data_IF_442416466025
#
_entry.id   IF_442416466025
#
_cell.length_a   1.000
_cell.length_b   1.000
_cell.length_c   1.000
_cell.angle_alpha   90.00
_cell.angle_beta   90.00
_cell.angle_gamma   90.00
#
_symmetry.space_group_name_H-M   'P 1'
#
loop_
_entity.id
_entity.type
_entity.pdbx_description
1 polymer ?
#
# COMPACT_ATOMS: atom_id res chain seq x y z
N UNK A 1 -47.55 8.45 -11.01
CA UNK A 1 -47.05 7.16 -11.10
C UNK A 1 -45.90 6.56 -12.12
N UNK A 2 -44.91 6.32 -11.90
CA UNK A 2 -43.46 5.96 -12.98
C UNK A 2 -43.75 4.29 -12.33
N UNK A 3 -44.05 3.65 -13.55
CA UNK A 3 -43.97 2.01 -13.61
C UNK A 3 -43.70 1.68 -15.09
N UNK A 4 -42.80 0.57 -15.18
CA UNK A 4 -41.98 0.51 -15.51
C UNK A 4 -41.71 0.92 -17.01
N UNK A 5 -40.10 1.98 -16.70
CA UNK A 5 -40.19 3.39 -17.74
C UNK A 5 -38.30 2.78 -17.52
N UNK A 6 -37.82 3.50 -18.90
CA UNK A 6 -36.38 3.24 -19.21
C UNK A 6 -35.44 4.56 -18.80
N UNK A 7 -35.86 5.19 -17.58
CA UNK A 7 -35.18 6.44 -17.26
C UNK A 7 -34.24 5.69 -16.41
N UNK A 8 -32.95 6.46 -16.49
CA UNK A 8 -31.94 6.05 -15.44
C UNK A 8 -31.68 6.88 -14.60
N UNK A 9 -32.14 8.13 -14.63
CA UNK A 9 -31.69 9.44 -14.06
C UNK A 9 -32.72 10.38 -14.00
N UNK A 10 -33.01 10.54 -12.41
CA UNK A 10 -33.89 12.06 -12.22
C UNK A 10 -32.88 13.11 -11.92
N UNK A 11 -32.83 13.83 -12.96
CA UNK A 11 -32.65 15.21 -12.81
C UNK A 11 -32.97 16.15 -12.24
N UNK A 12 -32.21 17.34 -11.70
CA UNK A 12 -32.54 18.55 -11.20
C UNK A 12 -34.05 18.67 -11.85
N UNK A 13 -35.22 19.55 -10.64
CA UNK A 13 -36.59 19.59 -11.54
C UNK A 13 -37.04 18.77 -12.39
N UNK A 14 -37.10 17.18 -12.08
CA UNK A 14 -38.04 16.76 -13.44
C UNK A 14 -39.14 16.70 -12.90
N UNK A 15 -39.90 17.45 -12.04
CA UNK A 15 -40.92 17.12 -11.41
C UNK A 15 -42.09 18.82 -11.50
N UNK A 16 -40.52 19.89 -12.31
CA UNK A 16 -40.73 21.21 -11.41
C UNK A 16 -42.51 21.68 -12.25
N UNK A 17 -42.91 21.43 -12.97
CA UNK A 17 -44.18 21.72 -13.74
C UNK A 17 -45.47 21.13 -12.96
N UNK A 18 -45.23 19.90 -11.87
CA UNK A 18 -46.28 19.43 -11.15
C UNK A 18 -45.98 19.95 -9.41
N UNK A 19 -45.97 21.09 -9.55
CA UNK A 19 -45.85 21.46 -7.68
C UNK A 19 -46.67 20.99 -6.70
N UNK A 20 -47.78 20.93 -7.24
CA UNK A 20 -49.41 20.15 -6.49
C UNK A 20 -48.97 18.67 -6.26
N UNK A 21 -48.26 17.98 -6.60
CA UNK A 21 -47.62 16.55 -6.10
C UNK A 21 -47.85 16.16 -4.57
N UNK A 22 -48.60 15.21 -4.12
CA UNK A 22 -48.61 14.85 -2.98
C UNK A 22 -48.45 13.53 -2.70
N UNK A 23 -48.43 12.24 -3.56
CA UNK A 23 -47.95 11.28 -3.76
C UNK A 23 -47.23 11.23 -5.64
N UNK A 24 -45.63 10.28 -4.89
CA UNK A 24 -45.33 10.11 -6.13
C UNK A 24 -44.84 8.72 -5.89
N UNK A 25 -45.32 7.63 -6.89
CA UNK A 25 -44.96 6.30 -7.09
C UNK A 25 -44.12 6.10 -8.05
N UNK A 26 -42.56 5.58 -8.16
CA UNK A 26 -41.62 5.42 -8.89
C UNK A 26 -41.00 3.78 -8.61
N UNK A 27 -41.38 2.85 -9.37
CA UNK A 27 -41.27 1.48 -9.22
C UNK A 27 -41.27 0.91 -10.66
N UNK A 28 -40.66 -0.82 -10.32
CA UNK A 28 -40.35 -1.44 -11.37
C UNK A 28 -39.71 -1.26 -12.81
N UNK A 29 -38.97 0.16 -12.39
CA UNK A 29 -38.24 0.74 -13.61
C UNK A 29 -36.64 0.05 -13.37
N UNK A 30 -35.84 1.00 -14.36
CA UNK A 30 -34.41 1.19 -14.73
C UNK A 30 -33.16 2.31 -13.84
N UNK A 31 -34.46 2.71 -13.16
CA UNK A 31 -33.89 3.94 -12.44
C UNK A 31 -32.32 3.71 -11.41
N UNK A 32 -31.40 4.71 -11.85
CA UNK A 32 -29.93 4.04 -11.34
C UNK A 32 -29.67 4.81 -10.41
N UNK A 33 -30.03 6.37 -10.96
CA UNK A 33 -29.31 7.47 -10.33
C UNK A 33 -30.35 8.81 -10.34
N UNK A 34 -30.25 9.10 -8.47
CA UNK A 34 -31.48 10.49 -7.98
C UNK A 34 -30.25 11.75 -7.86
N UNK A 35 -30.10 12.42 -9.29
CA UNK A 35 -29.53 13.93 -9.41
C UNK A 35 -29.61 14.69 -8.35
N UNK A 36 -29.12 15.78 -7.90
CA UNK A 36 -28.92 16.49 -7.17
C UNK A 36 -30.44 17.68 -7.42
N UNK A 37 -31.44 17.82 -6.12
CA UNK A 37 -32.35 18.83 -6.58
C UNK A 37 -33.63 17.93 -7.39
N UNK A 38 -33.87 16.48 -7.31
CA UNK A 38 -34.56 15.77 -8.65
C UNK A 38 -35.59 16.04 -8.02
N UNK A 39 -36.57 16.38 -6.75
CA UNK A 39 -37.57 16.74 -6.46
C UNK A 39 -37.77 17.88 -5.88
N UNK A 40 -36.87 19.23 -6.57
CA UNK A 40 -36.80 20.23 -6.01
C UNK A 40 -38.53 21.05 -6.92
N UNK A 41 -39.44 21.70 -5.98
CA UNK A 41 -40.18 21.98 -6.22
C UNK A 41 -41.68 21.40 -5.73
N UNK A 42 -41.58 20.41 -5.51
CA UNK A 42 -42.29 19.40 -4.53
C UNK A 42 -42.98 19.62 -3.42
N UNK A 43 -42.90 20.79 -2.86
CA UNK A 43 -43.32 21.49 -1.21
C UNK A 43 -44.11 20.87 -0.63
N UNK A 44 -45.53 20.15 -1.34
CA UNK A 44 -46.72 19.03 -1.17
C UNK A 44 -46.46 17.73 -1.09
N UNK A 45 -45.07 17.63 -1.39
CA UNK A 45 -44.89 15.91 -1.42
C UNK A 45 -45.04 15.23 -0.41
N UNK A 46 -46.10 14.25 0.37
CA UNK A 46 -46.23 14.04 1.19
C UNK A 46 -46.02 12.65 1.60
N UNK A 47 -45.72 11.27 0.08
CA UNK A 47 -45.55 10.00 0.12
C UNK A 47 -44.31 9.79 -0.98
N UNK A 48 -43.36 9.50 -0.67
CA UNK A 48 -42.38 9.32 -2.04
C UNK A 48 -42.16 7.89 -2.08
N UNK A 49 -43.02 6.88 -3.29
CA UNK A 49 -42.25 5.62 -3.01
C UNK A 49 -41.16 5.35 -4.64
N UNK A 50 -40.15 5.27 -4.02
CA UNK A 50 -39.43 4.66 -4.87
C UNK A 50 -38.63 2.95 -4.95
N UNK A 51 -39.04 2.39 -5.26
CA UNK A 51 -39.23 0.99 -5.02
C UNK A 51 -39.08 -0.17 -6.06
N UNK A 52 -38.19 -0.88 -5.87
CA UNK A 52 -38.10 -2.19 -7.29
C UNK A 52 -36.99 -1.40 -8.13
N UNK A 53 -36.07 -0.97 -7.91
CA UNK A 53 -35.78 -0.02 -9.27
C UNK A 53 -33.87 -0.46 -9.03
N UNK A 54 -33.01 -0.07 -9.96
CA UNK A 54 -31.42 0.07 -9.85
C UNK A 54 -30.55 1.21 -8.89
N UNK A 55 -31.71 1.60 -8.02
CA UNK A 55 -30.87 3.09 -7.44
C UNK A 55 -29.83 2.21 -6.94
N UNK A 56 -28.51 2.90 -7.20
CA UNK A 56 -27.13 2.51 -6.77
C UNK A 56 -26.17 4.01 -6.12
N UNK A 57 -27.43 5.51 -6.56
CA UNK A 57 -26.79 6.39 -6.22
C UNK A 57 -27.16 7.68 -6.18
N UNK A 58 -27.40 8.30 -4.88
CA UNK A 58 -28.53 9.38 -4.57
C UNK A 58 -27.54 10.32 -4.11
N UNK A 59 -28.13 11.43 -4.52
CA UNK A 59 -27.24 12.68 -4.74
C UNK A 59 -27.25 13.47 -3.28
N UNK A 60 -26.43 14.03 -2.51
CA UNK A 60 -26.75 14.46 -0.86
C UNK A 60 -28.10 15.23 -1.04
N UNK A 61 -28.49 16.08 -1.79
CA UNK A 61 -29.28 17.23 -2.02
C UNK A 61 -30.60 16.65 -2.51
N UNK A 62 -30.21 15.22 -2.91
CA UNK A 62 -31.56 14.62 -3.69
C UNK A 62 -33.25 15.35 -3.04
N UNK A 63 -32.89 14.97 -1.92
CA UNK A 63 -34.13 15.18 -1.00
C UNK A 63 -34.36 16.57 -0.45
N UNK A 64 -33.79 17.69 -0.76
CA UNK A 64 -33.51 18.93 -0.18
C UNK A 64 -34.84 19.51 -0.50
N UNK A 65 -35.79 20.54 0.58
CA UNK A 65 -37.26 21.05 0.55
C UNK A 65 -38.23 20.03 0.40
N UNK A 66 -38.28 18.82 0.54
CA UNK A 66 -39.49 17.74 0.88
C UNK A 66 -39.79 18.02 2.52
N UNK A 67 -40.28 19.44 2.62
CA UNK A 67 -40.63 19.22 4.24
C UNK A 67 -41.85 18.98 4.83
N UNK A 68 -42.83 18.37 3.97
CA UNK A 68 -43.91 17.88 3.83
C UNK A 68 -43.89 16.13 3.94
N UNK A 69 -43.11 15.57 3.62
CA UNK A 69 -42.85 14.09 3.58
C UNK A 69 -43.09 13.56 4.64
N UNK A 70 -43.96 12.58 4.78
CA UNK A 70 -44.28 12.04 5.88
C UNK A 70 -44.31 10.37 5.67
N UNK A 71 -43.95 9.83 4.81
CA UNK A 71 -43.64 8.20 3.94
C UNK A 71 -42.45 8.63 2.90
N UNK A 72 -41.18 8.29 3.25
CA UNK A 72 -40.08 7.49 1.98
C UNK A 72 -39.98 6.62 1.95
N UNK A 73 -40.37 5.53 1.08
CA UNK A 73 -39.53 4.27 0.81
C UNK A 73 -38.37 4.51 -0.38
N UNK A 74 -37.29 3.51 -0.34
CA UNK A 74 -36.04 3.66 -1.30
C UNK A 74 -35.98 1.83 -0.82
N UNK A 75 -37.34 1.03 -0.97
CA UNK A 75 -36.91 -0.27 -0.49
C UNK A 75 -37.24 -1.11 -2.10
N UNK A 76 -35.86 -2.02 -1.88
CA UNK A 76 -35.43 -2.79 -3.02
C UNK A 76 -34.59 -2.62 -4.02
N UNK A 77 -33.74 -1.52 -3.73
CA UNK A 77 -32.86 -0.71 -4.65
C UNK A 77 -31.39 -1.42 -4.51
N UNK A 78 -30.10 -1.33 -5.54
CA UNK A 78 -28.80 -1.65 -5.30
C UNK A 78 -28.21 0.00 -4.49
N UNK A 79 -28.72 0.10 -3.27
CA UNK A 79 -28.18 1.10 -2.09
C UNK A 79 -26.80 0.53 -1.71
N UNK A 80 -25.46 0.24 -1.52
CA UNK A 80 -25.01 -0.06 -0.81
C UNK A 80 -24.62 1.45 0.34
N UNK A 81 -24.57 2.29 0.34
CA UNK A 81 -24.26 3.44 1.28
C UNK A 81 -26.25 4.42 0.89
N UNK A 82 -25.54 5.58 2.30
CA UNK A 82 -26.30 6.99 2.16
C UNK A 82 -25.94 7.80 2.22
N UNK A 83 -25.59 8.76 1.69
CA UNK A 83 -24.96 10.48 1.71
C UNK A 83 -25.23 10.57 3.47
N UNK A 84 -24.20 11.13 3.64
CA UNK A 84 -24.29 11.96 4.60
C UNK A 84 -25.43 12.95 4.54
N UNK A 85 -26.25 12.87 5.80
CA UNK A 85 -27.46 13.86 5.54
C UNK A 85 -28.36 14.00 4.84
N UNK A 86 -28.55 12.93 4.22
CA UNK A 86 -29.63 13.00 2.90
C UNK A 86 -31.06 12.69 4.04
N UNK A 87 -31.08 12.47 5.00
CA UNK A 87 -32.74 12.71 5.61
C UNK A 87 -32.76 14.72 5.96
N UNK A 88 -31.88 15.26 6.36
CA UNK A 88 -31.33 16.38 6.38
C UNK A 88 -33.07 17.22 5.90
N UNK A 89 -33.49 18.04 7.01
CA UNK A 89 -34.62 18.79 6.64
C UNK A 89 -36.21 18.21 6.42
N UNK A 90 -36.41 17.02 6.45
CA UNK A 90 -37.36 16.17 6.34
C UNK A 90 -38.23 16.20 7.76
N UNK A 91 -38.88 17.55 8.12
CA UNK A 91 -39.22 17.65 9.20
C UNK A 91 -40.78 16.60 10.17
N UNK A 92 -40.84 16.14 8.77
CA UNK A 92 -42.59 15.79 8.65
C UNK A 92 -42.29 14.42 8.59
N UNK A 93 -41.32 13.46 8.25
CA UNK A 93 -41.36 12.51 8.09
C UNK A 93 -41.28 11.41 9.93
N UNK A 94 -42.37 10.23 9.27
CA UNK A 94 -42.88 9.39 9.75
C UNK A 94 -42.68 7.86 9.65
N UNK A 95 -42.62 7.62 8.62
CA UNK A 95 -42.08 6.08 8.00
C UNK A 95 -40.78 6.23 6.70
N UNK A 96 -40.35 5.58 7.46
CA UNK A 96 -39.39 4.57 6.18
C UNK A 96 -38.61 3.86 6.21
N UNK A 97 -38.77 3.51 4.86
CA UNK A 97 -38.75 1.58 4.51
C UNK A 97 -36.88 1.82 3.74
N UNK A 98 -35.97 1.05 3.95
CA UNK A 98 -34.80 1.21 3.57
C UNK A 98 -34.52 -1.19 3.01
N UNK A 99 -35.90 -1.60 3.43
CA UNK A 99 -35.39 -2.91 2.93
C UNK A 99 -34.32 -3.05 1.74
N UNK A 100 -33.98 -4.30 1.26
CA UNK A 100 -33.71 -5.09 0.11
C UNK A 100 -32.98 -4.45 -0.75
N UNK A 101 -31.87 -4.14 0.56
CA UNK A 101 -30.45 -3.06 -0.01
C UNK A 101 -29.36 -4.10 0.78
N UNK A 102 -28.66 -3.33 -0.56
CA UNK A 102 -27.32 -4.72 -0.24
C UNK A 102 -26.08 -3.58 0.59
N UNK A 103 -26.78 -2.87 2.13
CA UNK A 103 -25.76 -2.10 2.53
C UNK A 103 -24.39 -2.51 3.33
N UNK A 104 -23.06 -1.45 2.83
CA UNK A 104 -22.24 -1.69 2.77
C UNK A 104 -22.11 -0.81 4.28
N UNK A 105 -21.86 -1.61 5.60
CA UNK A 105 -21.92 -0.97 6.84
C UNK A 105 -20.16 -0.91 7.26
N UNK A 106 -20.00 0.02 7.06
CA UNK A 106 -18.77 0.97 6.82
C UNK A 106 -19.46 2.57 7.59
N UNK A 107 -17.54 2.98 7.12
CA UNK A 107 -17.77 4.65 7.79
C UNK A 107 -18.87 5.41 7.31
N UNK A 108 -18.79 5.43 6.03
CA UNK A 108 -20.05 6.02 4.85
C UNK A 108 -21.00 5.85 5.81
N UNK A 109 -21.99 4.92 5.99
CA UNK A 109 -22.86 4.78 6.69
C UNK A 109 -22.82 4.82 8.14
N UNK A 110 -21.98 5.28 9.01
CA UNK A 110 -22.05 5.76 9.99
C UNK A 110 -23.22 6.48 10.71
N UNK A 111 -23.26 7.70 9.85
CA UNK A 111 -24.79 8.12 10.15
C UNK A 111 -25.93 7.85 10.17
N UNK A 112 -26.15 6.68 9.76
CA UNK A 112 -27.11 5.71 9.58
C UNK A 112 -27.86 5.58 10.33
N UNK A 113 -27.15 4.79 11.37
CA UNK A 113 -26.59 4.07 12.50
C UNK A 113 -26.96 5.02 13.67
N UNK A 114 -26.31 6.57 13.97
CA UNK A 114 -26.60 7.38 14.98
C UNK A 114 -28.48 7.89 14.63
N UNK A 115 -29.07 8.08 12.94
CA UNK A 115 -29.98 8.61 12.65
C UNK A 115 -31.07 7.99 12.89
N UNK A 116 -31.19 6.98 13.15
CA UNK A 116 -32.27 5.52 13.17
C UNK A 116 -32.56 5.67 14.44
N UNK A 117 -31.99 4.99 15.51
CA UNK A 117 -32.43 5.49 16.80
C UNK A 117 -32.87 6.85 17.30
N UNK A 118 -32.69 7.40 16.90
CA UNK A 118 -32.99 9.06 17.48
C UNK A 118 -34.13 9.30 16.55
N UNK A 119 -34.71 8.55 15.72
CA UNK A 119 -35.74 8.67 15.27
C UNK A 119 -37.20 8.18 15.83
N UNK A 120 -38.60 8.91 15.72
CA UNK A 120 -39.40 8.93 16.84
C UNK A 120 -40.61 7.25 16.35
N UNK A 121 -39.96 6.89 15.08
CA UNK A 121 -41.44 5.88 14.54
C UNK A 121 -40.40 4.93 14.06
N UNK A 122 -41.68 3.62 13.32
CA UNK A 122 -41.05 2.55 12.76
C UNK A 122 -40.32 2.68 12.04
N UNK A 123 -38.85 2.33 11.68
CA UNK A 123 -38.05 2.08 10.49
C UNK A 123 -37.67 0.69 10.39
N UNK A 124 -38.14 0.57 8.82
CA UNK A 124 -37.44 -1.03 8.47
C UNK A 124 -36.72 -0.84 7.88
N UNK A 125 -35.27 -1.17 8.53
CA UNK A 125 -34.01 -0.22 7.83
C UNK A 125 -33.11 -1.24 7.41
N UNK A 126 -33.67 -2.69 7.14
CA UNK A 126 -32.94 -3.41 6.50
C UNK A 126 -31.72 -3.77 7.21
N UNK A 127 -30.92 -4.76 6.84
CA UNK A 127 -29.58 -4.97 6.92
C UNK A 127 -28.16 -4.96 6.56
N UNK A 128 -27.26 -5.25 7.04
CA UNK A 128 -25.77 -5.03 6.35
C UNK A 128 -25.83 -6.59 5.36
N UNK A 129 -25.13 -5.92 4.31
CA UNK A 129 -24.81 -7.26 3.12
C UNK A 129 -23.21 -7.08 4.08
N UNK A 130 -22.41 -6.12 4.22
CA UNK A 130 -21.21 -6.22 4.69
C UNK A 130 -20.53 -5.30 5.72
N UNK A 131 -19.65 -5.17 6.13
CA UNK A 131 -18.16 -6.47 6.37
C UNK A 131 -18.96 -7.35 6.99
N UNK A 132 -17.82 -8.81 6.48
CA UNK A 132 -18.42 -9.97 6.86
C UNK A 132 -18.99 -10.08 8.64
N UNK A 133 -17.97 -9.40 8.97
CA UNK A 133 -18.50 -9.22 10.92
C UNK A 133 -19.81 -8.63 11.15
N UNK A 134 -20.27 -8.15 9.95
CA UNK A 134 -21.43 -7.27 10.42
C UNK A 134 -22.81 -8.19 9.81
N UNK A 135 -22.29 -8.62 8.76
CA UNK A 135 -23.17 -9.31 7.40
C UNK A 135 -24.45 -10.03 8.44
N UNK A 136 -25.87 -9.57 7.71
CA UNK A 136 -26.94 -9.50 8.46
C UNK A 136 -27.24 -8.86 9.59
N UNK A 137 -26.69 -8.05 10.48
CA UNK A 137 -27.06 -7.37 11.26
C UNK A 137 -27.84 -6.34 10.66
N UNK A 138 -28.96 -5.79 11.62
CA UNK A 138 -30.10 -4.71 11.12
C UNK A 138 -29.22 -3.57 11.25
N UNK A 139 -29.87 -2.64 10.65
CA UNK A 139 -28.88 -1.29 10.10
C UNK A 139 -29.02 -0.90 12.08
N UNK A 140 -30.26 -0.67 12.64
CA UNK A 140 -30.90 0.07 13.34
C UNK A 140 -30.48 -0.73 14.87
N UNK A 141 -29.93 -1.81 14.97
CA UNK A 141 -29.37 -1.86 15.96
C UNK A 141 -27.93 -1.71 15.79
N UNK A 142 -26.70 -1.55 14.95
CA UNK A 142 -25.79 -1.17 14.91
C UNK A 142 -25.32 0.48 15.88
N UNK A 143 -24.05 -0.39 16.64
CA UNK A 143 -23.38 0.57 17.66
C UNK A 143 -22.54 1.08 16.64
N UNK A 144 -22.24 2.82 17.37
CA UNK A 144 -20.96 3.75 16.67
C UNK A 144 -19.63 2.67 17.04
N UNK A 145 -19.40 2.06 17.94
CA UNK A 145 -18.38 1.44 18.36
C UNK A 145 -17.95 0.09 17.09
N UNK A 146 -19.26 -0.13 16.39
CA UNK A 146 -19.36 -1.05 15.57
C UNK A 146 -18.83 -0.57 14.06
N UNK A 147 -18.28 0.53 14.12
CA UNK A 147 -17.51 1.17 12.74
C UNK A 147 -15.86 1.68 12.90
N UNK A 148 -15.42 0.67 12.53
CA UNK A 148 -14.05 1.15 12.69
C UNK A 148 -13.74 2.31 11.83
N UNK A 149 -13.56 3.41 12.63
CA UNK A 149 -14.53 4.72 11.63
C UNK A 149 -12.66 5.42 11.47
N UNK A 150 -11.23 4.85 11.92
CA UNK A 150 -9.64 5.09 12.40
C UNK A 150 -9.10 5.14 10.69
N UNK A 151 -9.55 6.17 10.19
CA UNK A 151 -8.40 5.43 8.12
C UNK A 151 -6.98 6.14 8.61
N UNK A 152 -6.26 5.60 7.60
CA UNK A 152 -4.64 6.30 7.81
C UNK A 152 -4.73 6.96 6.11
N UNK A 153 -3.82 8.19 6.20
CA UNK A 153 -2.90 8.79 5.33
C UNK A 153 -2.24 8.56 5.20
N UNK A 154 -0.93 8.77 4.36
CA UNK A 154 -0.05 9.27 3.49
C UNK A 154 0.03 10.59 3.35
N UNK A 155 -0.02 11.61 4.14
CA UNK A 155 0.05 12.87 3.32
C UNK A 155 1.69 13.55 3.29
N UNK A 156 2.00 14.16 2.15
CA UNK A 156 3.21 14.93 1.35
C UNK A 156 3.65 15.58 2.48
N UNK A 157 4.82 15.54 3.48
CA UNK A 157 5.62 16.26 4.31
C UNK A 157 6.49 17.20 3.68
N UNK A 158 7.75 16.36 3.21
CA UNK A 158 8.86 17.02 2.61
C UNK A 158 9.24 16.93 1.13
N UNK A 159 9.99 17.59 0.34
CA UNK A 159 10.05 17.41 -0.28
C UNK A 159 11.51 17.20 -0.91
N UNK A 160 12.55 16.55 -1.26
CA UNK A 160 13.86 16.97 -1.24
C UNK A 160 14.21 16.89 -2.86
N UNK A 161 14.81 18.05 -2.77
CA UNK A 161 15.20 18.42 -4.28
C UNK A 161 16.39 17.61 -5.00
N UNK A 162 16.51 16.66 -4.93
CA UNK A 162 17.37 15.29 -5.52
C UNK A 162 16.88 14.43 -5.77
N UNK A 163 17.47 13.85 -6.64
CA UNK A 163 16.94 12.07 -7.08
C UNK A 163 17.78 11.41 -6.63
N UNK A 164 16.63 10.07 -6.74
CA UNK A 164 17.47 8.74 -5.35
C UNK A 164 16.96 7.71 -6.44
N UNK A 165 17.48 6.40 -6.10
CA UNK A 165 17.54 5.11 -6.29
C UNK A 165 16.93 4.43 -5.55
N UNK A 166 17.59 4.20 -4.07
CA UNK A 166 17.13 3.24 -3.34
C UNK A 166 16.91 3.87 -1.90
N UNK A 167 16.33 3.74 -1.06
CA UNK A 167 15.90 3.59 0.21
C UNK A 167 16.35 2.97 1.22
N UNK A 168 17.02 3.11 2.46
CA UNK A 168 17.02 1.94 3.35
C UNK A 168 16.83 2.30 4.92
N UNK A 169 16.12 2.29 5.58
CA UNK A 169 16.24 2.68 7.32
C UNK A 169 17.14 2.25 8.07
N UNK A 170 17.19 2.99 8.96
CA UNK A 170 18.49 2.31 9.40
C UNK A 170 18.42 3.06 11.22
N UNK A 171 18.67 2.06 12.38
CA UNK A 171 19.15 2.40 13.30
C UNK A 171 20.78 1.96 14.26
N UNK A 172 20.97 3.23 14.29
CA UNK A 172 22.12 3.10 15.42
C UNK A 172 22.19 3.93 16.47
N UNK A 173 21.77 3.10 17.58
CA UNK A 173 21.89 3.93 18.69
C UNK A 173 20.53 3.97 19.04
N UNK A 174 20.30 5.76 19.32
CA UNK A 174 19.22 5.96 19.06
C UNK A 174 18.61 7.43 17.89
N UNK A 175 20.02 6.86 17.23
CA UNK A 175 20.40 7.64 15.90
C UNK A 175 19.30 6.78 14.87
N UNK A 176 18.79 7.40 14.42
CA UNK A 176 17.36 6.68 13.36
C UNK A 176 17.28 7.94 11.97
N UNK A 177 17.46 7.14 10.86
CA UNK A 177 17.32 7.89 9.84
C UNK A 177 17.43 6.71 8.73
N UNK A 178 16.92 7.41 7.02
CA UNK A 178 17.02 6.46 5.89
C UNK A 178 18.57 6.82 5.29
N UNK A 179 19.13 5.63 4.79
CA UNK A 179 20.36 5.93 3.70
C UNK A 179 19.49 6.06 2.13
N UNK A 180 20.38 6.99 1.31
CA UNK A 180 19.54 7.42 0.12
C UNK A 180 20.94 7.07 -0.98
N UNK A 181 20.59 6.44 -1.83
CA UNK A 181 21.87 6.77 -3.29
C UNK A 181 21.31 7.59 -3.69
N UNK A 182 22.19 8.66 -4.55
CA UNK A 182 22.05 9.37 -5.52
C UNK A 182 22.79 8.85 -6.06
N UNK A 183 22.50 8.10 -7.60
CA UNK A 183 23.45 7.75 -8.53
C UNK A 183 24.22 8.95 -9.36
N UNK A 184 23.27 10.19 -9.67
CA UNK A 184 23.78 10.91 -10.44
C UNK A 184 24.86 12.24 -9.73
N UNK A 185 24.40 12.18 -8.33
CA UNK A 185 25.11 13.12 -7.32
C UNK A 185 26.17 12.33 -6.96
N UNK A 186 26.94 11.20 -7.28
CA UNK A 186 27.86 10.24 -6.60
C UNK A 186 27.74 9.96 -5.47
N UNK A 187 26.93 9.68 -4.49
CA UNK A 187 26.54 9.56 -3.16
C UNK A 187 25.66 8.89 -2.62
N UNK A 188 26.02 8.41 -1.22
CA UNK A 188 25.21 7.43 -0.49
C UNK A 188 24.78 9.17 0.63
N UNK A 189 23.47 9.00 1.02
CA UNK A 189 23.49 10.33 1.75
C UNK A 189 22.29 9.69 2.91
N UNK A 190 22.62 9.94 4.22
CA UNK A 190 22.22 9.27 5.45
C UNK A 190 21.41 10.79 5.36
N UNK A 191 19.82 10.34 5.75
CA UNK A 191 18.49 11.18 6.08
C UNK A 191 18.59 11.29 7.25
N UNK A 192 18.89 12.18 8.34
CA UNK A 192 18.20 12.48 9.36
C UNK A 192 17.41 13.50 10.55
N UNK A 193 16.60 12.76 11.12
CA UNK A 193 15.45 13.40 11.84
C UNK A 193 16.40 15.29 12.75
N UNK A 194 16.27 16.34 12.11
CA UNK A 194 16.28 17.47 13.12
C UNK A 194 15.17 17.97 13.64
N UNK A 195 15.28 17.75 15.47
CA UNK A 195 14.10 18.03 16.47
C UNK A 195 13.91 19.25 16.66
N UNK A 196 15.29 20.29 16.33
CA UNK A 196 14.94 21.32 16.34
C UNK A 196 14.21 22.01 15.11
N UNK A 197 14.22 21.61 13.97
CA UNK A 197 13.80 22.70 12.57
C UNK A 197 12.36 20.92 12.21
N UNK A 198 12.02 20.17 12.82
CA UNK A 198 11.07 19.33 12.91
C UNK A 198 10.95 19.12 11.11
N UNK A 199 12.07 18.54 10.33
CA UNK A 199 12.31 18.20 9.07
C UNK A 199 13.78 17.15 9.19
N UNK A 200 13.35 15.96 8.19
CA UNK A 200 15.13 15.63 7.55
C UNK A 200 15.51 16.49 6.61
N UNK A 201 17.16 16.19 7.44
CA UNK A 201 18.37 16.63 6.58
C UNK A 201 19.39 15.89 6.44
N UNK A 202 20.23 16.15 5.54
CA UNK A 202 21.53 15.36 4.72
C UNK A 202 22.57 15.63 5.29
N UNK A 203 23.07 15.16 6.94
CA UNK A 203 24.44 16.11 7.35
C UNK A 203 25.65 15.17 6.31
N UNK A 204 24.84 13.84 6.66
CA UNK A 204 25.89 12.92 6.28
C UNK A 204 26.03 12.23 4.57
N UNK A 205 27.35 12.51 4.26
CA UNK A 205 27.57 11.82 2.34
C UNK A 205 28.58 10.98 2.58
N UNK A 206 28.56 9.93 2.00
CA UNK A 206 29.49 8.93 1.59
C UNK A 206 29.65 9.28 0.16
N UNK A 207 30.71 9.76 -0.39
CA UNK A 207 30.59 9.85 -1.62
C UNK A 207 31.15 8.26 -2.60
N UNK A 208 30.83 8.34 -4.07
CA UNK A 208 30.72 6.75 -4.48
C UNK A 208 30.80 7.38 -6.14
N UNK A 209 30.97 6.54 -6.92
CA UNK A 209 31.05 6.34 -8.28
C UNK A 209 30.07 5.60 -8.66
N UNK A 210 29.01 6.34 -9.29
CA UNK A 210 27.19 5.91 -9.48
C UNK A 210 26.63 4.55 -8.79
N UNK A 211 26.72 5.30 -7.46
CA UNK A 211 26.39 4.24 -6.28
C UNK A 211 24.56 4.22 -6.50
N UNK A 212 24.75 2.65 -7.01
CA UNK A 212 23.21 2.30 -6.84
C UNK A 212 22.12 1.57 -6.10
N UNK A 213 23.23 1.31 -4.73
CA UNK A 213 22.36 0.72 -4.02
C UNK A 213 23.55 1.17 -2.22
N UNK A 214 23.25 1.39 -1.00
CA UNK A 214 23.76 2.15 -0.05
C UNK A 214 22.81 1.34 1.26
N UNK A 215 23.44 0.26 1.34
CA UNK A 215 22.90 -0.58 2.31
C UNK A 215 23.57 -0.56 4.01
N UNK A 216 22.68 0.13 4.87
CA UNK A 216 23.50 -0.20 5.89
C UNK A 216 23.14 -1.27 6.86
N UNK A 217 24.29 -1.42 8.05
CA UNK A 217 24.63 -2.65 8.78
C UNK A 217 24.67 -2.07 10.22
N UNK A 218 24.01 -2.45 11.08
CA UNK A 218 24.89 -2.61 12.24
C UNK A 218 25.24 -3.74 13.01
N UNK A 219 26.28 -3.28 13.27
CA UNK A 219 27.36 -4.75 13.95
C UNK A 219 27.60 -4.51 15.35
N UNK A 220 27.16 -4.80 16.40
CA UNK A 220 27.44 -4.51 18.02
C UNK A 220 27.38 -2.96 17.85
N UNK A 221 28.58 -2.62 18.35
CA UNK A 221 28.67 -0.65 18.13
C UNK A 221 29.01 0.23 17.03
N UNK A 222 29.15 -0.78 15.65
CA UNK A 222 30.19 -0.64 14.59
C UNK A 222 28.67 -0.10 13.87
N UNK A 223 28.56 1.06 12.90
CA UNK A 223 27.42 1.05 11.73
C UNK A 223 28.30 0.92 10.23
N UNK A 224 28.40 0.37 9.44
CA UNK A 224 28.59 0.20 8.38
C UNK A 224 27.67 0.14 6.97
N UNK A 225 28.21 0.76 6.11
CA UNK A 225 27.61 1.31 4.78
C UNK A 225 28.43 0.35 3.97
N UNK A 226 27.57 -0.27 3.08
CA UNK A 226 27.75 -1.39 1.89
C UNK A 226 27.08 -0.23 0.70
N UNK A 227 28.38 -0.15 -0.12
CA UNK A 227 27.98 0.85 -1.30
C UNK A 227 28.46 -0.31 -2.72
N UNK A 228 27.28 -0.11 -3.44
CA UNK A 228 27.21 -0.65 -4.51
C UNK A 228 27.41 -0.06 -5.56
N UNK A 229 28.29 -0.26 -6.59
CA UNK A 229 28.43 0.76 -7.51
C UNK A 229 28.63 0.08 -8.89
N UNK A 230 28.50 1.23 -10.12
CA UNK A 230 28.39 0.78 -11.55
C UNK A 230 29.80 1.27 -11.98
N UNK A 231 30.25 1.98 -11.59
CA UNK A 231 32.13 2.37 -11.88
C UNK A 231 32.94 1.91 -10.67
N UNK A 232 33.73 1.40 -11.19
CA UNK A 232 34.79 0.71 -10.05
C UNK A 232 34.37 0.31 -9.25
N UNK A 233 35.01 -0.34 -8.41
CA UNK A 233 34.63 -1.47 -7.44
C UNK A 233 33.89 -0.75 -6.62
N UNK A 234 32.64 -1.86 -6.27
CA UNK A 234 31.71 -1.68 -4.80
C UNK A 234 32.82 -1.21 -3.55
N UNK A 235 32.21 -0.65 -2.78
CA UNK A 235 32.89 -0.66 -1.50
C UNK A 235 32.00 -0.76 0.20
N UNK A 236 32.49 -0.87 1.27
CA UNK A 236 32.35 -1.22 2.31
C UNK A 236 32.83 0.19 3.07
N UNK A 237 31.87 0.59 4.13
CA UNK A 237 32.40 1.93 4.78
C UNK A 237 32.33 1.46 6.13
N UNK A 238 32.95 2.58 7.12
CA UNK A 238 32.68 1.78 8.65
C UNK A 238 32.69 3.46 9.37
N UNK A 239 31.74 3.50 10.45
CA UNK A 239 31.26 4.56 11.31
C UNK A 239 31.65 3.99 12.68
N UNK A 240 32.89 4.23 13.34
CA UNK A 240 32.70 4.07 14.55
C UNK A 240 32.31 5.41 15.03
N UNK A 241 31.34 4.76 16.47
CA UNK A 241 30.78 6.05 17.62
C UNK A 241 29.28 6.61 16.84
N UNK A 242 29.44 7.78 17.44
CA UNK A 242 28.32 8.57 16.83
C UNK A 242 28.00 8.83 15.67
N UNK A 243 26.56 9.38 15.56
CA UNK A 243 26.38 10.33 13.98
C UNK A 243 27.53 11.54 13.84
N UNK A 244 28.22 11.90 14.08
CA UNK A 244 29.15 12.66 14.15
C UNK A 244 30.70 12.41 13.88
N UNK A 245 30.69 11.27 13.93
CA UNK A 245 32.00 10.19 13.69
C UNK A 245 32.00 10.38 12.07
N UNK A 246 33.28 10.14 11.33
CA UNK A 246 33.70 10.14 10.08
C UNK A 246 33.32 8.96 9.58
N UNK A 247 32.84 8.19 8.05
CA UNK A 247 32.89 7.35 7.59
C UNK A 247 34.31 7.31 7.15
N UNK A 248 34.93 5.85 7.09
CA UNK A 248 36.63 5.28 6.60
C UNK A 248 35.93 4.60 6.06
N UNK A 249 36.43 4.33 4.80
CA UNK A 249 36.93 3.48 4.19
C UNK A 249 37.22 1.78 4.67
N UNK A 250 36.72 0.98 4.75
CA UNK A 250 36.92 -0.05 5.02
C UNK A 250 37.44 -1.13 4.09
N UNK A 251 36.76 -1.54 2.92
CA UNK A 251 37.15 -2.43 2.30
C UNK A 251 36.45 -2.01 1.13
N UNK A 252 37.33 -2.89 -0.18
CA UNK A 252 36.68 -2.46 -1.99
C UNK A 252 35.96 -4.32 -2.06
N UNK A 253 34.71 -4.06 -2.59
CA UNK A 253 34.11 -5.61 -2.36
C UNK A 253 34.02 -5.85 -3.89
N UNK A 254 34.19 -6.76 -4.32
CA UNK A 254 33.59 -7.84 -5.52
C UNK A 254 34.75 -7.54 -5.84
N UNK A 255 35.93 -7.06 -6.59
CA UNK A 255 36.48 -7.14 -6.90
C UNK A 255 37.20 -8.95 -7.82
N UNK A 256 36.80 -8.61 -9.63
CA UNK A 256 37.10 -9.70 -9.87
C UNK A 256 35.24 -10.50 -10.64
N UNK A 257 34.82 -10.41 -9.29
CA UNK A 257 33.25 -11.04 -9.56
C UNK A 257 31.89 -10.45 -9.64
N UNK A 258 32.34 -9.03 -9.11
CA UNK A 258 31.15 -8.26 -9.59
C UNK A 258 31.46 -7.23 -10.64
N UNK A 259 30.64 -7.20 -11.42
CA UNK A 259 30.52 -6.12 -12.60
C UNK A 259 29.59 -5.37 -13.09
N UNK A 260 28.17 -5.54 -12.71
CA UNK A 260 27.03 -4.34 -12.26
C UNK A 260 26.36 -4.70 -11.44
N UNK A 261 26.80 -4.74 -10.06
CA UNK A 261 25.93 -4.43 -8.78
C UNK A 261 24.51 -3.97 -9.50
N UNK A 262 23.25 -4.88 -8.76
CA UNK A 262 22.01 -3.79 -8.95
C UNK A 262 21.45 -3.51 -7.66
N UNK A 263 21.46 -4.97 -7.17
CA UNK A 263 20.74 -5.12 -5.70
C UNK A 263 21.14 -5.60 -4.82
N UNK A 264 21.53 -4.87 -2.95
CA UNK A 264 22.01 -5.39 -2.09
C UNK A 264 20.38 -6.15 -1.22
N UNK A 265 21.32 -7.52 -0.46
CA UNK A 265 20.53 -7.96 0.66
C UNK A 265 21.46 -8.50 1.62
N UNK A 266 20.50 -8.31 3.18
CA UNK A 266 21.37 -8.86 4.25
C UNK A 266 20.67 -9.78 4.93
N UNK A 267 21.19 -11.02 5.53
CA UNK A 267 20.80 -11.52 6.33
C UNK A 267 21.83 -11.96 7.34
N UNK A 268 21.21 -12.64 8.60
CA UNK A 268 21.84 -12.60 9.92
C UNK A 268 20.89 -14.55 10.55
N UNK A 269 22.03 -15.51 10.26
CA UNK A 269 21.87 -16.35 10.91
C UNK A 269 22.78 -17.84 11.43
N UNK A 270 22.43 -18.84 12.49
CA UNK A 270 23.81 -20.02 12.47
C UNK A 270 24.91 -18.55 13.26
N UNK A 271 25.10 -17.22 13.60
CA UNK A 271 26.46 -16.80 14.06
C UNK A 271 26.76 -16.06 13.09
N UNK A 272 26.74 -15.92 11.85
CA UNK A 272 27.28 -14.89 10.94
C UNK A 272 26.42 -14.28 10.58
N UNK A 273 27.15 -13.34 9.62
CA UNK A 273 26.05 -12.12 8.81
C UNK A 273 26.39 -12.55 7.33
N UNK A 274 25.51 -12.41 6.20
CA UNK A 274 25.49 -12.85 4.99
C UNK A 274 25.29 -11.31 4.41
N UNK A 275 25.53 -10.83 3.11
CA UNK A 275 25.63 -9.83 2.37
C UNK A 275 25.46 -10.80 0.75
N UNK A 276 24.18 -10.49 0.08
CA UNK A 276 24.11 -11.23 -1.51
C UNK A 276 24.24 -9.75 -2.24
N UNK A 277 24.84 -9.95 -3.05
CA UNK A 277 25.00 -8.93 -4.39
C UNK A 277 24.52 -9.35 -5.74
N UNK A 278 23.43 -8.62 -6.41
CA UNK A 278 22.75 -9.18 -7.47
C UNK A 278 23.85 -8.53 -8.23
N UNK A 279 24.17 -9.40 -9.42
CA UNK A 279 24.64 -8.83 -10.44
C UNK A 279 23.78 -9.14 -12.13
N UNK A 280 23.49 -7.78 -12.55
CA UNK A 280 22.75 -7.62 -13.25
C UNK A 280 23.54 -8.10 -14.83
N UNK A 281 24.60 -8.33 -14.94
CA UNK A 281 25.29 -8.35 -16.16
C UNK A 281 25.73 -9.87 -16.38
N UNK A 282 25.71 -10.47 -17.84
CA UNK A 282 26.28 -11.75 -17.88
C UNK A 282 27.27 -12.19 -17.54
N UNK A 283 28.82 -11.34 -17.34
CA UNK A 283 30.26 -11.57 -17.35
C UNK A 283 30.56 -11.34 -15.46
N UNK A 284 29.47 -10.62 -14.71
CA UNK A 284 29.77 -10.97 -13.36
C UNK A 284 28.58 -12.68 -12.74
N UNK A 285 29.01 -12.21 -11.59
CA UNK A 285 28.44 -13.44 -11.08
C UNK A 285 27.48 -13.10 -9.82
N UNK A 286 26.49 -12.84 -9.11
CA UNK A 286 25.82 -13.24 -8.37
C UNK A 286 26.56 -13.33 -7.18
N UNK A 287 26.97 -12.87 -5.93
CA UNK A 287 27.41 -13.34 -4.94
C UNK A 287 27.12 -13.50 -3.38
N UNK A 288 27.40 -14.21 -2.84
CA UNK A 288 26.85 -14.18 -1.56
C UNK A 288 27.58 -13.67 -0.70
N UNK A 289 28.69 -13.11 0.14
CA UNK A 289 29.52 -12.44 0.82
C UNK A 289 28.95 -13.15 2.54
N UNK A 290 30.56 -13.34 3.15
CA UNK A 290 30.22 -13.38 4.40
C UNK A 290 30.96 -12.53 5.53
N UNK A 291 30.75 -12.28 6.51
CA UNK A 291 31.01 -11.30 7.37
C UNK A 291 32.24 -12.52 8.12
N UNK A 292 33.44 -11.80 8.19
CA UNK A 292 34.83 -12.59 8.32
C UNK A 292 34.93 -11.27 9.76
N UNK A 293 34.42 -11.05 10.92
CA UNK A 293 34.93 -10.21 11.83
C UNK A 293 35.79 -9.02 11.17
N UNK A 294 36.57 -8.39 10.10
CA UNK A 294 37.43 -7.56 9.84
C UNK A 294 36.47 -6.78 8.23
N UNK A 295 35.46 -7.78 7.83
CA UNK A 295 35.38 -7.30 5.78
C UNK A 295 34.53 -8.54 5.65
N UNK A 296 33.71 -7.87 4.66
CA UNK A 296 32.99 -9.45 3.71
C UNK A 296 33.77 -10.33 2.54
N UNK A 297 34.33 -11.45 3.04
CA UNK A 297 34.62 -12.20 1.81
C UNK A 297 33.35 -13.31 1.26
N UNK A 298 33.90 -13.71 -0.23
CA UNK A 298 32.86 -14.59 -1.21
C UNK A 298 32.81 -15.76 -0.40
N UNK A 299 31.92 -15.91 -0.29
CA UNK A 299 30.85 -17.42 0.63
C UNK A 299 30.80 -18.04 -0.71
N UNK A 300 29.71 -17.80 -1.34
CA UNK A 300 29.10 -18.89 -2.06
C UNK A 300 28.80 -17.61 -3.84
N UNK A 301 29.08 -18.32 -4.90
CA UNK A 301 28.61 -17.68 -6.37
C UNK A 301 27.71 -18.56 -6.81
N UNK A 302 26.46 -17.72 -7.07
CA UNK A 302 25.10 -17.80 -7.55
C UNK A 302 25.54 -18.52 -8.85
N UNK A 303 24.01 -18.70 -9.70
CA UNK A 303 24.13 -19.41 -11.19
C UNK A 303 25.23 -18.24 -12.39
N UNK A 304 26.09 -18.54 -12.55
CA UNK A 304 26.77 -17.73 -13.76
C UNK A 304 25.95 -17.55 -15.47
N UNK A 305 26.40 -16.59 -15.61
CA UNK A 305 25.21 -15.82 -17.05
C UNK A 305 23.96 -15.64 -16.51
N UNK A 306 23.70 -15.42 -15.38
CA UNK A 306 22.77 -14.47 -15.34
C UNK A 306 22.61 -13.09 -15.43
N UNK A 307 21.33 -12.37 -15.60
CA UNK A 307 20.96 -11.03 -14.98
C UNK A 307 19.92 -10.86 -14.14
N UNK A 308 20.74 -11.26 -12.81
CA UNK A 308 19.67 -11.18 -11.39
C UNK A 308 19.63 -9.73 -11.39
N UNK A 309 18.25 -9.37 -11.17
CA UNK A 309 17.86 -7.97 -10.40
C UNK A 309 17.23 -7.58 -9.48
N UNK A 310 17.33 -8.79 -8.36
CA UNK A 310 16.95 -8.66 -7.32
C UNK A 310 17.81 -10.20 -6.67
N UNK A 311 17.86 -9.88 -4.92
CA UNK A 311 17.81 -10.99 -4.07
C UNK A 311 17.06 -10.20 -3.40
N UNK A 312 16.88 -11.52 -2.56
CA UNK A 312 15.57 -11.47 -1.21
C UNK A 312 15.89 -12.72 -0.16
N UNK A 313 16.57 -12.38 1.01
CA UNK A 313 16.42 -13.56 1.56
C UNK A 313 15.29 -13.33 2.58
N UNK A 314 14.99 -15.39 3.16
CA UNK A 314 13.82 -14.90 3.62
C UNK A 314 13.80 -16.23 4.29
N UNK A 315 12.94 -16.98 5.51
CA UNK A 315 12.75 -17.72 6.11
C UNK A 315 11.78 -18.58 5.99
N UNK A 316 11.26 -19.95 5.28
CA UNK A 316 10.57 -20.90 4.57
C UNK A 316 10.39 -22.36 5.69
N UNK A 317 9.33 -22.18 6.08
CA UNK A 317 8.99 -22.89 7.18
C UNK A 317 10.22 -23.45 8.08
N UNK A 318 10.99 -22.36 8.96
CA UNK A 318 11.84 -22.31 9.26
C UNK A 318 13.47 -22.63 9.29
N UNK A 319 13.24 -22.83 7.65
CA UNK A 319 14.66 -22.66 7.31
C UNK A 319 14.89 -21.86 6.46
N UNK A 320 16.16 -21.02 6.28
CA UNK A 320 16.51 -20.29 5.37
C UNK A 320 16.29 -20.45 4.02
N UNK A 321 16.37 -19.59 3.30
CA UNK A 321 15.47 -19.37 1.72
C UNK A 321 16.54 -18.15 1.41
N UNK A 322 16.51 -18.04 -0.11
CA UNK A 322 17.25 -16.98 -0.69
C UNK A 322 16.22 -17.05 -2.22
N UNK A 323 15.43 -16.06 -2.63
CA UNK A 323 14.77 -15.76 -3.80
C UNK A 323 15.71 -14.86 -5.05
N UNK A 324 15.66 -15.14 -5.83
CA UNK A 324 16.73 -15.16 -6.81
C UNK A 324 15.53 -14.17 -8.03
N UNK A 325 16.01 -13.25 -7.98
CA UNK A 325 15.22 -12.75 -9.71
C UNK A 325 15.86 -12.28 -10.73
N UNK A 326 15.39 -12.43 -11.90
CA UNK A 326 16.06 -12.39 -13.28
C UNK A 326 15.20 -11.76 -13.98
N UNK A 327 16.11 -10.97 -15.04
CA UNK A 327 15.07 -10.06 -16.08
C UNK A 327 14.59 -10.86 -17.30
N UNK A 328 14.79 -11.72 -17.28
CA UNK A 328 14.33 -12.83 -18.48
C UNK A 328 14.16 -14.32 -18.38
N UNK A 329 13.69 -14.94 -16.72
CA UNK A 329 13.50 -16.52 -16.31
C UNK A 329 12.64 -15.95 -15.04
N UNK A 330 11.91 -17.42 -15.09
CA UNK A 330 11.11 -17.33 -13.30
C UNK A 330 11.97 -17.22 -12.95
N UNK A 331 11.41 -16.15 -10.88
CA UNK A 331 12.80 -16.27 -10.33
C UNK A 331 12.79 -17.69 -9.09
N UNK A 332 13.79 -17.91 -8.75
CA UNK A 332 14.31 -18.78 -8.10
C UNK A 332 14.52 -18.66 -7.04
N UNK A 333 13.63 -19.94 -6.06
CA UNK A 333 13.72 -19.94 -4.35
C UNK A 333 14.92 -21.44 -4.13
N UNK A 334 16.37 -20.70 -3.62
CA UNK A 334 17.18 -21.60 -3.24
C UNK A 334 16.75 -21.82 -1.60
N UNK A 335 17.61 -22.76 -1.08
CA UNK A 335 16.78 -23.00 0.07
C UNK A 335 18.49 -23.33 0.77
N UNK A 336 18.60 -23.63 2.02
CA UNK A 336 20.11 -24.05 2.95
C UNK A 336 20.34 -24.78 3.09
N UNK A 337 21.19 -25.61 2.52
CA UNK A 337 21.47 -27.03 2.70
C UNK A 337 22.30 -27.19 4.10
N UNK A 338 22.48 -27.52 5.24
CA UNK A 338 22.89 -27.82 6.52
C UNK A 338 23.72 -28.25 6.06
N UNK A 339 24.02 -29.51 5.18
CA UNK A 339 24.86 -30.28 5.72
C UNK A 339 26.35 -30.18 3.74
N UNK A 340 25.95 -29.44 3.35
CA UNK A 340 27.02 -28.78 2.63
C UNK A 340 27.27 -27.34 2.57
N UNK A 341 26.66 -26.42 3.58
CA UNK A 341 26.46 -25.35 4.18
C UNK A 341 26.83 -24.18 3.38
N UNK A 342 25.91 -24.15 2.05
CA UNK A 342 25.46 -23.67 1.24
C UNK A 342 24.24 -23.36 0.73
N UNK A 343 23.65 -22.30 0.07
CA UNK A 343 22.21 -22.49 -0.70
C UNK A 343 22.10 -23.21 -1.85
N UNK A 344 21.19 -23.90 -1.79
CA UNK A 344 20.99 -25.02 -3.15
C UNK A 344 19.69 -24.61 -3.91
N UNK A 345 20.11 -24.55 -5.41
CA UNK A 345 18.37 -24.39 -5.76
C UNK A 345 17.55 -25.31 -5.67
N UNK A 346 16.13 -24.74 -5.46
CA UNK A 346 15.17 -26.08 -5.22
C UNK A 346 13.85 -25.84 -5.96
N UNK A 347 13.59 -24.70 -6.04
CA UNK A 347 12.16 -24.60 -7.52
C UNK A 347 12.17 -23.03 -7.42
N UNK A 348 11.48 -22.78 -9.07
CA UNK A 348 11.32 -22.06 -9.49
C UNK A 348 9.82 -21.33 -9.46
N UNK A 349 9.46 -20.36 -9.04
CA UNK A 349 8.10 -19.73 -8.72
C UNK A 349 7.66 -19.58 -9.79
N UNK A 350 6.40 -20.73 -10.16
CA UNK A 350 5.48 -20.85 -11.54
C UNK A 350 4.89 -19.70 -12.15
N UNK A 351 4.34 -19.35 -13.11
CA UNK A 351 3.31 -18.44 -13.23
C UNK A 351 3.95 -16.84 -13.64
N UNK A 352 5.01 -16.62 -13.19
CA UNK A 352 5.20 -15.13 -13.09
C UNK A 352 7.13 -15.02 -14.10
N UNK A 353 6.71 -14.92 -14.95
CA UNK A 353 7.83 -14.68 -15.71
C UNK A 353 8.44 -12.67 -15.78
N UNK A 354 9.74 -12.74 -16.13
CA UNK A 354 10.28 -11.22 -16.11
C UNK A 354 9.91 -10.18 -14.38
N UNK A 355 10.07 -11.15 -13.48
CA UNK A 355 9.95 -10.39 -12.49
C UNK A 355 10.92 -9.75 -12.02
N UNK A 356 11.13 -8.79 -11.87
CA UNK A 356 12.18 -7.26 -11.60
C UNK A 356 12.52 -7.30 -9.87
N UNK A 357 11.81 -7.56 -9.49
CA UNK A 357 12.25 -7.70 -7.51
C UNK A 357 11.30 -8.43 -6.89
N UNK A 358 11.47 -9.11 -5.74
CA UNK A 358 10.74 -9.75 -4.85
C UNK A 358 10.86 -8.85 -3.79
N UNK A 359 9.99 -8.91 -2.82
CA UNK A 359 9.85 -8.74 -1.33
C UNK A 359 8.98 -9.22 -0.53
N UNK A 360 9.27 -10.04 0.58
CA UNK A 360 8.58 -11.08 1.24
C UNK A 360 7.83 -9.50 2.54
N UNK A 361 6.74 -10.40 3.04
CA UNK A 361 6.16 -9.98 4.52
C UNK A 361 6.23 -11.11 5.02
N UNK A 362 5.55 -11.30 5.98
CA UNK A 362 4.89 -12.17 7.04
C UNK A 362 3.29 -11.83 7.83
N UNK A 363 2.33 -12.77 7.72
CA UNK A 363 0.83 -12.45 8.34
C UNK A 363 0.72 -13.62 8.59
N UNK A 364 0.27 -13.43 10.00
CA UNK A 364 -0.36 -14.82 10.99
C UNK A 364 1.18 -15.79 10.68
N UNK A 365 1.65 -15.46 10.88
CA UNK A 365 3.06 -16.74 10.64
C UNK A 365 3.08 -17.32 9.18
N UNK A 366 2.11 -16.77 8.18
CA UNK A 366 2.84 -17.28 7.05
C UNK A 366 3.64 -16.43 6.47
N UNK A 367 4.14 -16.75 5.31
CA UNK A 367 4.93 -16.12 4.38
C UNK A 367 4.60 -15.46 3.41
N UNK A 368 4.78 -14.15 2.66
CA UNK A 368 4.36 -13.63 1.47
C UNK A 368 5.01 -13.36 0.94
N UNK A 369 4.75 -13.34 -0.82
CA UNK A 369 6.09 -12.51 -1.77
C UNK A 369 5.30 -11.04 -2.47
N UNK A 370 5.69 -9.97 -2.54
CA UNK A 370 4.95 -9.31 -3.62
C UNK A 370 6.11 -9.27 -4.59
N UNK A 371 5.73 -9.37 -5.69
CA UNK A 371 6.66 -10.00 -7.08
C UNK A 371 6.28 -8.61 -7.55
N UNK A 372 7.26 -7.72 -8.05
CA UNK A 372 7.15 -6.64 -9.18
C UNK A 372 7.67 -6.76 -10.46
N UNK A 373 6.42 -6.33 -11.36
CA UNK A 373 7.02 -6.46 -12.75
C UNK A 373 7.00 -5.03 -13.15
N UNK A 374 7.60 -4.15 -14.51
CA UNK A 374 7.48 -3.55 -15.25
C UNK A 374 5.82 -2.80 -15.58
N UNK A 375 5.80 -4.23 -16.19
CA UNK A 375 4.57 -4.37 -17.04
C UNK A 375 3.93 -5.89 -16.92
N UNK A 376 2.05 -5.29 -17.08
CA UNK A 376 1.08 -6.61 -16.48
C UNK A 376 0.80 -6.44 -15.40
N UNK A 377 0.94 -7.31 -14.68
CA UNK A 377 0.16 -7.85 -13.43
C UNK A 377 1.46 -8.25 -12.62
N UNK A 378 1.63 -7.12 -11.49
CA UNK A 378 2.63 -7.46 -10.51
C UNK A 378 1.63 -8.62 -9.33
N UNK A 379 2.17 -9.42 -8.43
CA UNK A 379 1.58 -10.27 -8.03
C UNK A 379 1.88 -10.54 -6.50
N UNK A 380 0.85 -10.81 -5.67
CA UNK A 380 0.82 -11.32 -3.80
C UNK A 380 0.90 -12.51 -4.14
N UNK A 381 1.89 -13.65 -3.67
CA UNK A 381 2.14 -15.08 -3.37
C UNK A 381 2.11 -15.41 -2.07
N UNK A 382 1.31 -16.48 -1.74
CA UNK A 382 1.94 -17.37 -0.35
C UNK A 382 2.74 -18.68 -0.65
N UNK A 383 3.12 -18.51 0.88
CA UNK A 383 3.92 -19.83 0.57
C UNK A 383 3.21 -21.10 1.40
N UNK A 384 3.49 -22.25 0.59
CA UNK A 384 2.47 -23.37 0.80
C UNK A 384 2.88 -24.45 0.79
N UNK A 385 3.97 -24.24 1.91
CA UNK A 385 5.36 -25.43 2.37
C UNK A 385 6.05 -26.00 1.13
N UNK A 386 5.86 -26.15 -0.06
CA UNK A 386 6.76 -26.55 -1.56
C UNK A 386 6.83 -25.58 -2.28
N UNK A 387 5.76 -24.71 -2.50
CA UNK A 387 6.22 -23.49 -3.61
C UNK A 387 5.43 -22.46 -3.08
N UNK A 388 5.17 -20.86 -4.09
CA UNK A 388 4.38 -20.11 -3.83
C UNK A 388 3.59 -20.14 -4.63
N UNK A 389 2.55 -19.91 -4.29
CA UNK A 389 1.06 -20.00 -5.12
C UNK A 389 0.45 -18.30 -4.88
N UNK A 390 -0.42 -18.32 -5.71
CA UNK A 390 -1.16 -16.68 -6.00
C UNK A 390 -2.12 -16.24 -5.04
N UNK A 391 -1.75 -15.36 -4.66
CA UNK A 391 -2.96 -14.84 -3.26
C UNK A 391 -3.77 -13.94 -4.73
N UNK A 392 -2.80 -12.94 -5.17
CA UNK A 392 -3.83 -11.75 -5.95
C UNK A 392 -2.76 -11.34 -7.14
N UNK A 393 -3.33 -10.81 -7.81
CA UNK A 393 -2.64 -9.71 -9.11
C UNK A 393 -3.01 -8.21 -9.44
N UNK A 394 -1.67 -7.67 -9.49
CA UNK A 394 -2.19 -5.90 -9.30
C UNK A 394 -1.66 -5.15 -10.59
N UNK A 395 -2.48 -4.79 -11.57
CA UNK A 395 -1.79 -4.02 -12.47
C UNK A 395 -0.86 -3.35 -12.12
N UNK A 396 0.50 -3.17 -12.71
CA UNK A 396 1.68 -2.55 -12.91
C UNK A 396 1.23 -2.25 -13.92
N UNK A 397 2.07 -0.71 -13.95
CA UNK A 397 1.78 0.88 -14.54
C UNK A 397 3.48 0.69 -14.88
N UNK A 398 4.60 0.22 -15.37
CA UNK A 398 5.90 0.70 -15.66
C UNK A 398 6.60 0.86 -13.88
N UNK A 399 6.12 -0.87 -13.27
CA UNK A 399 6.27 -0.53 -11.45
C UNK A 399 7.80 -1.23 -11.79
N UNK A 400 8.79 -0.66 -10.79
CA UNK A 400 10.04 -1.38 -10.35
C UNK A 400 9.96 -1.53 -8.87
N UNK A 401 8.87 -1.05 -8.11
CA UNK A 401 8.99 -1.46 -6.69
C UNK A 401 7.03 -1.71 -6.43
N UNK A 402 7.36 -2.68 -5.69
CA UNK A 402 6.03 -3.31 -4.63
C UNK A 402 6.38 -3.69 -3.42
N UNK A 403 6.66 -2.86 -2.53
CA UNK A 403 7.38 -2.59 -1.27
C UNK A 403 6.02 -2.80 -0.07
N UNK A 404 6.21 -4.36 0.75
CA UNK A 404 5.25 -4.14 1.99
C UNK A 404 5.95 -3.64 2.95
N UNK A 405 5.36 -2.73 3.87
CA UNK A 405 5.87 -1.90 4.96
C UNK A 405 5.15 -2.21 5.86
N UNK A 406 6.02 -1.87 6.95
CA UNK A 406 5.06 -1.54 8.46
C UNK A 406 5.11 0.20 8.94
N UNK A 407 4.25 1.25 9.22
CA UNK A 407 4.44 2.11 9.87
C UNK A 407 3.50 2.65 10.25
N UNK A 408 3.84 2.93 11.69
CA UNK A 408 2.50 3.42 12.57
C UNK A 408 2.15 2.09 13.21
N UNK A 409 2.43 1.08 13.18
CA UNK A 409 1.94 -0.20 13.40
C UNK A 409 0.95 -0.67 12.80
N UNK A 410 0.69 -0.24 11.30
CA UNK A 410 -0.11 -0.27 10.08
C UNK A 410 0.10 -1.43 9.30
N UNK A 411 -0.13 -2.50 8.68
CA UNK A 411 0.93 -2.89 7.63
C UNK A 411 0.34 -2.55 6.68
N UNK A 412 1.15 -2.01 5.47
CA UNK A 412 0.88 -1.67 4.08
C UNK A 412 1.23 -2.39 3.13
N UNK A 413 1.17 -2.19 1.77
CA UNK A 413 1.72 -2.56 0.52
C UNK A 413 1.93 -1.20 -0.27
N UNK A 414 2.91 -0.96 -0.66
CA UNK A 414 2.98 0.14 -1.82
C UNK A 414 3.48 -0.07 -3.34
N UNK A 415 2.88 -0.03 -4.22
CA UNK A 415 2.86 -0.74 -5.70
C UNK A 415 3.17 0.87 -6.38
N UNK A 416 4.71 1.42 -6.17
CA UNK A 416 4.86 2.23 -7.48
C UNK A 416 4.72 1.86 -8.93
N UNK A 417 4.43 3.38 -9.00
CA UNK A 417 4.40 3.03 -11.12
C UNK A 417 4.62 4.52 -11.41
N UNK A 418 5.87 4.35 -12.45
CA UNK A 418 5.95 5.59 -13.65
C UNK A 418 4.84 6.17 -14.49
N UNK A 419 3.49 5.43 -14.78
CA UNK A 419 2.74 5.44 -16.30
C UNK A 419 1.24 5.89 -15.70
N UNK A 420 1.51 5.65 -14.09
CA UNK A 420 0.00 5.99 -13.26
C UNK A 420 0.45 6.76 -11.69
N UNK A 421 -0.70 6.72 -10.92
CA UNK A 421 -0.55 7.17 -9.87
C UNK A 421 0.00 5.86 -9.17
N UNK A 422 1.02 5.99 -8.18
CA UNK A 422 1.00 5.09 -7.12
C UNK A 422 0.50 4.36 -6.14
N UNK A 423 0.00 3.05 -5.66
CA UNK A 423 -0.72 2.80 -5.03
C UNK A 423 -0.56 2.20 -4.13
N UNK A 424 -1.39 2.67 -2.69
CA UNK A 424 -0.94 2.41 -1.45
C UNK A 424 -2.66 1.55 -0.64
N UNK A 425 -2.25 0.12 -0.19
CA UNK A 425 -2.81 -0.70 -0.04
C UNK A 425 -2.67 -0.73 1.44
N UNK A 426 -3.67 -1.79 2.30
CA UNK A 426 -3.74 -2.33 3.39
C UNK A 426 -3.80 -3.61 3.31
N UNK A 427 -2.94 -3.98 4.05
CA UNK A 427 -2.90 -5.35 4.04
C UNK A 427 -3.80 -6.13 5.00
N UNK A 428 -4.89 -6.81 3.88
CA UNK A 428 -6.24 -7.48 4.65
C UNK A 428 -6.15 -8.75 4.67
N UNK A 429 -7.38 -9.47 5.74
CA UNK A 429 -6.95 -11.27 5.57
C UNK A 429 -6.46 -12.01 4.55
N UNK A 430 -5.95 -12.84 4.67
CA UNK A 430 -5.75 -14.00 4.18
C UNK A 430 -3.80 -13.31 3.19
N UNK A 431 -3.38 -11.73 3.34
CA UNK A 431 -2.62 -11.24 2.40
C UNK A 431 -3.07 -10.37 1.12
N UNK A 432 -4.67 -10.60 1.36
CA UNK A 432 -5.19 -9.42 0.06
C UNK A 432 -5.20 -8.47 0.61
N UNK A 433 -4.82 -7.34 -0.38
CA UNK A 433 -4.67 -5.96 -0.78
C UNK A 433 -5.57 -5.08 -0.73
N UNK A 434 -5.74 -4.35 0.06
CA UNK A 434 -7.56 -3.49 -0.05
C UNK A 434 -6.61 -2.26 -0.24
N UNK A 435 -7.18 -1.28 -1.18
CA UNK A 435 -6.73 -0.19 -2.11
C UNK A 435 -7.26 0.82 -1.14
N UNK A 436 -5.99 1.56 -0.59
CA UNK A 436 -6.37 2.72 0.26
C UNK A 436 -6.56 3.97 0.04
N UNK A 437 -5.06 4.14 -0.58
CA UNK A 437 -4.61 5.63 -1.42
C UNK A 437 -4.04 5.47 -2.35
N UNK A 438 -3.83 6.56 -3.51
CA UNK A 438 -3.23 6.92 -4.23
C UNK A 438 -1.95 8.16 -4.17
N UNK A 439 -1.11 7.85 -4.58
CA UNK A 439 0.20 8.53 -3.90
C UNK A 439 0.62 9.04 -5.14
N UNK A 440 0.88 10.58 -5.13
CA UNK A 440 1.47 11.09 -6.55
C UNK A 440 3.30 11.01 -6.17
N UNK A 441 3.42 10.22 -6.37
CA UNK A 441 5.38 9.63 -6.55
C UNK A 441 5.60 9.32 -7.89
N UNK A 442 6.24 10.84 -7.98
CA UNK A 442 7.04 10.94 -9.86
C UNK A 442 8.19 9.49 -9.80
N UNK A 443 8.27 8.78 -10.65
CA UNK A 443 9.04 7.85 -10.93
C UNK A 443 9.74 7.09 -9.77
N UNK A 444 9.00 6.35 -8.77
CA UNK A 444 9.25 6.02 -7.61
C UNK A 444 10.03 4.52 -7.66
N UNK A 445 11.57 4.25 -6.86
CA UNK A 445 12.31 3.30 -6.90
C UNK A 445 11.98 2.57 -6.01
N UNK A 446 12.02 3.20 -4.38
CA UNK A 446 11.74 2.18 -3.10
C UNK A 446 10.81 3.52 -2.39
N UNK A 447 10.68 2.51 -1.12
CA UNK A 447 9.48 3.12 -0.40
C UNK A 447 10.44 2.86 0.96
N UNK A 448 10.62 3.40 1.62
CA UNK A 448 11.25 2.95 3.21
C UNK A 448 10.56 3.71 4.31
N UNK A 449 9.78 3.30 5.04
CA UNK A 449 9.72 3.54 6.31
C UNK A 449 10.05 4.43 7.82
N UNK A 450 10.00 5.16 7.91
CA UNK A 450 11.05 5.47 9.54
C UNK A 450 10.03 5.95 10.41
N UNK A 451 10.45 6.05 11.47
CA UNK A 451 9.65 6.18 12.75
C UNK A 451 10.66 6.77 13.47
N UNK A 452 9.71 8.02 14.44
CA UNK A 452 10.85 9.00 15.24
C UNK A 452 10.07 9.30 16.67
N UNK A 453 9.72 8.14 17.54
CA UNK A 453 9.00 8.34 18.62
C UNK A 453 7.43 7.81 17.76
N UNK A 454 6.84 9.12 18.02
CA UNK A 454 5.16 9.02 17.96
C UNK A 454 5.04 9.36 16.32
N UNK A 455 6.29 10.16 15.52
CA UNK A 455 5.98 10.90 14.17
C UNK A 455 6.69 9.34 13.32
N UNK A 456 5.56 9.04 12.33
CA UNK A 456 6.12 7.70 11.15
C UNK A 456 5.84 8.58 9.91
N UNK A 457 6.87 8.41 8.82
CA UNK A 457 6.88 9.05 8.00
C UNK A 457 7.40 8.04 6.82
N UNK A 458 7.08 7.64 5.59
CA UNK A 458 7.50 7.22 4.30
C UNK A 458 8.59 7.72 3.71
N UNK A 459 9.47 7.61 3.38
CA UNK A 459 10.59 8.02 2.38
C UNK A 459 10.33 7.16 0.52
N UNK A 460 9.68 8.21 -0.20
CA UNK A 460 9.65 7.98 -1.39
C UNK A 460 10.81 8.19 -2.43
N UNK A 461 11.77 7.41 -3.10
CA UNK A 461 12.72 7.80 -3.81
C UNK A 461 11.96 8.01 -4.85
N UNK A 462 12.70 8.97 -5.61
CA UNK A 462 12.62 9.55 -7.02
C UNK A 462 13.73 9.61 -8.33
N UNK A 463 13.19 8.72 -9.23
CA UNK A 463 14.74 8.74 -10.41
C UNK A 463 14.55 9.89 -11.23
N UNK A 464 13.56 10.19 -11.58
CA UNK A 464 13.15 11.59 -12.25
C UNK A 464 13.27 12.72 -11.72
N UNK A 465 12.28 12.86 -10.67
CA UNK A 465 11.76 13.88 -9.55
C UNK A 465 12.71 14.41 -8.65
N UNK A 466 12.33 14.84 -7.59
CA UNK A 466 12.03 14.99 -6.22
C UNK A 466 11.91 14.02 -5.10
N UNK A 467 13.21 13.66 -4.35
CA UNK A 467 12.41 12.51 -3.52
C UNK A 467 11.64 13.44 -2.33
N UNK A 468 10.03 12.23 -2.15
CA UNK A 468 9.25 12.34 -1.49
C UNK A 468 9.32 12.56 0.05
N UNK A 469 8.96 12.98 1.19
CA UNK A 469 8.56 12.27 2.43
C UNK A 469 7.26 12.45 2.74
N UNK A 470 6.58 11.16 2.57
CA UNK A 470 5.33 11.16 3.51
C UNK A 470 5.13 11.24 4.85
N UNK A 471 4.33 12.23 5.92
CA UNK A 471 3.69 11.77 7.04
C UNK A 471 2.86 10.75 7.09
N UNK A 472 3.06 9.52 7.48
CA UNK A 472 1.61 8.72 8.07
C UNK A 472 0.77 9.24 9.39
N UNK A 473 0.01 9.43 8.96
CA UNK A 473 -1.55 9.60 10.21
C UNK A 473 -2.65 9.24 10.36
N UNK A 474 -2.78 9.00 11.50
CA UNK A 474 -4.55 8.22 11.32
C UNK A 474 -5.18 9.17 11.41
N UNK A 475 -6.59 9.01 10.51
CA UNK A 475 -7.36 10.42 10.50
C UNK A 475 -8.72 9.72 10.69
N UNK A 476 -9.91 10.09 11.76
CA UNK A 476 -11.24 10.05 11.97
C UNK A 476 -11.89 10.03 10.12
N UNK A 477 -12.57 9.02 9.86
CA UNK A 477 -13.17 8.91 8.57
C UNK A 477 -14.55 9.45 8.91
#
# INVERSE_FOLDING_TARGET
SLVRWEIELLAEGSFSDTPALQLLLVTAGRLGTIGDGAFTGLVLLEYLFIEDNEVGTISPTALRGLRRLLYLSLANNRLETLPKDLFQGLKSLSQLDLRGNPFQCNCELRWVATWLPSSPFPTDSGHCQGPPDLQGVPLAQLQLQDFQCQGTELRPFQSLPFQSLTAEPFAHGSHQGVVVAQPFAGACVLLEWDQLAGRFRAPTIVNGSWPVACHPLQLGATFLLVVAQLHGSSSVWRRSGGPGSPFIHLQSLGGGYLRRPHSLATTQFGGHFYLGVADSSKGGVSTLFRWGGRGFYPFQSLRPWQRDTDLEFLELGGHQALVVCTGSRRPLVYRWATKSGNYLPHTDIPHVPDVYAAKHFRLSGQVFLCLSRFLGDAKVMRWEGSMFREVQQVPARGSLVFQPLVVGGYHYVILGNDFSPSRLYRLGAGGHLEASQELVATTPRAFAPISMGELHFVVATSFKGATQIYQHLVVDL
#
